data_IF_014133771259
#
_entry.id   IF_014133771259
#
_cell.length_a   1.000
_cell.length_b   1.000
_cell.length_c   1.000
_cell.angle_alpha   90.00
_cell.angle_beta   90.00
_cell.angle_gamma   90.00
#
_symmetry.space_group_name_H-M   'P 1'
#
loop_
_entity.id
_entity.type
_entity.pdbx_description
1 polymer ?
#
# COMPACT_ATOMS: atom_id res chain seq x y z
N UNK A 1 16.20 -10.49 23.83
CA UNK A 1 16.20 -9.11 23.80
C UNK A 1 17.15 -8.60 22.82
N UNK A 2 18.45 -9.07 22.77
CA UNK A 2 19.64 -8.61 22.21
C UNK A 2 19.39 -8.59 20.48
N UNK A 3 18.77 -9.81 20.18
CA UNK A 3 18.54 -10.02 18.68
C UNK A 3 17.42 -9.44 18.12
N UNK A 4 15.98 -8.83 18.72
CA UNK A 4 15.20 -7.81 18.42
C UNK A 4 16.08 -6.54 18.07
N UNK A 5 16.88 -6.05 19.12
CA UNK A 5 17.12 -4.84 19.54
C UNK A 5 17.81 -4.10 18.02
N UNK A 6 18.75 -5.52 17.37
CA UNK A 6 19.69 -5.63 16.19
C UNK A 6 18.97 -5.93 15.10
N UNK A 7 17.80 -6.32 14.95
CA UNK A 7 16.65 -6.28 14.10
C UNK A 7 16.12 -4.87 13.56
N UNK A 8 15.82 -4.20 14.81
CA UNK A 8 15.43 -3.01 14.70
C UNK A 8 16.29 -2.21 14.10
N UNK A 9 17.64 -1.61 14.79
CA UNK A 9 18.38 -0.93 14.58
C UNK A 9 18.95 -1.55 12.64
N UNK A 10 19.38 -2.83 12.40
CA UNK A 10 19.46 -2.92 11.42
C UNK A 10 17.95 -2.40 10.21
N UNK A 11 16.97 -2.48 10.36
CA UNK A 11 15.71 -2.61 9.56
C UNK A 11 15.49 -1.26 9.48
N UNK A 12 15.99 -0.57 10.14
CA UNK A 12 15.69 1.44 10.05
C UNK A 12 16.57 1.67 9.25
N UNK A 13 18.29 1.63 9.88
CA UNK A 13 19.16 1.56 8.74
C UNK A 13 19.00 1.32 7.55
N UNK A 14 18.59 -0.10 7.10
CA UNK A 14 18.30 -0.53 5.95
C UNK A 14 17.50 0.15 5.09
N UNK A 15 16.23 0.13 5.60
CA UNK A 15 15.20 1.48 5.38
C UNK A 15 15.28 2.75 4.84
N UNK A 16 15.92 3.01 5.40
CA UNK A 16 16.72 4.46 5.08
C UNK A 16 17.39 4.83 3.47
N UNK A 17 18.98 3.80 3.81
CA UNK A 17 19.71 3.22 2.53
C UNK A 17 19.43 3.12 1.37
N UNK A 18 18.21 1.98 1.68
CA UNK A 18 17.12 1.87 0.63
C UNK A 18 16.43 2.62 -0.47
N UNK A 19 15.61 3.14 0.55
CA UNK A 19 14.75 4.29 0.35
C UNK A 19 15.83 5.69 -0.46
N UNK A 20 16.47 6.03 -0.35
CA UNK A 20 16.99 7.23 -0.72
C UNK A 20 17.60 7.14 -2.09
N UNK A 21 18.11 5.40 -2.65
CA UNK A 21 18.42 5.45 -3.69
C UNK A 21 17.47 5.44 -4.59
N UNK A 22 16.26 4.50 -3.93
CA UNK A 22 15.12 4.36 -4.99
C UNK A 22 14.72 5.63 -5.25
N UNK A 23 14.12 6.74 -4.72
CA UNK A 23 13.48 8.22 -4.29
C UNK A 23 14.95 8.79 -5.52
N UNK A 24 15.74 8.70 -5.55
CA UNK A 24 16.70 9.53 -6.72
C UNK A 24 16.74 8.75 -8.06
N UNK A 25 16.07 7.46 -8.15
CA UNK A 25 16.00 6.80 -9.13
C UNK A 25 14.42 6.99 -10.10
N UNK A 26 14.00 7.23 -8.76
CA UNK A 26 12.43 7.93 -9.44
C UNK A 26 12.42 9.05 -9.56
N UNK A 27 12.97 10.29 -8.63
CA UNK A 27 12.74 11.62 -9.44
C UNK A 27 13.92 11.70 -10.65
N UNK A 28 15.00 11.26 -11.26
CA UNK A 28 15.28 10.94 -12.28
C UNK A 28 14.42 10.26 -13.17
N UNK A 29 13.49 9.51 -13.48
CA UNK A 29 13.12 8.91 -14.07
C UNK A 29 11.91 9.58 -14.67
N UNK A 30 10.85 10.54 -13.54
CA UNK A 30 10.30 11.89 -13.66
C UNK A 30 10.68 12.94 -14.87
N UNK A 31 12.06 13.03 -14.79
CA UNK A 31 12.90 13.97 -15.20
C UNK A 31 13.14 13.63 -17.00
N UNK A 32 13.22 11.98 -16.94
CA UNK A 32 13.57 11.47 -18.57
C UNK A 32 11.78 11.44 -19.09
N UNK A 33 10.91 11.01 -18.43
CA UNK A 33 9.66 11.17 -18.87
C UNK A 33 9.08 12.42 -19.24
N UNK A 34 9.51 13.53 -18.86
CA UNK A 34 9.53 15.05 -19.49
C UNK A 34 10.20 15.28 -20.93
N UNK A 35 11.20 14.20 -21.18
CA UNK A 35 11.97 14.39 -22.64
C UNK A 35 11.47 13.38 -23.22
N UNK A 36 11.37 11.42 -22.84
CA UNK A 36 11.40 10.70 -23.85
C UNK A 36 9.44 10.07 -23.55
N UNK A 37 8.91 10.10 -24.02
CA UNK A 37 7.31 8.93 -24.55
C UNK A 37 7.98 7.84 -24.94
N UNK A 38 8.51 6.83 -23.35
CA UNK A 38 9.16 5.63 -24.21
C UNK A 38 7.88 4.43 -23.15
N UNK A 39 7.41 3.08 -23.71
CA UNK A 39 6.94 2.01 -22.82
C UNK A 39 8.26 1.54 -21.64
N UNK A 40 9.61 2.19 -22.40
CA UNK A 40 10.84 1.56 -21.09
C UNK A 40 10.61 2.80 -20.17
N UNK A 41 10.37 3.80 -20.31
CA UNK A 41 10.15 4.41 -19.41
C UNK A 41 9.13 4.09 -18.07
N UNK A 42 7.52 3.93 -18.48
CA UNK A 42 6.64 3.26 -17.89
C UNK A 42 6.99 1.86 -17.42
N UNK A 43 7.33 1.02 -17.95
CA UNK A 43 8.28 0.04 -17.20
C UNK A 43 9.41 -0.15 -16.18
N UNK A 44 10.28 1.01 -16.19
CA UNK A 44 11.12 1.57 -15.45
C UNK A 44 10.21 2.04 -14.12
N UNK A 45 9.49 2.79 -14.30
CA UNK A 45 8.51 3.29 -13.22
C UNK A 45 7.59 1.82 -12.42
N UNK A 46 7.10 1.53 -13.14
CA UNK A 46 6.32 -0.03 -12.44
C UNK A 46 7.64 -0.50 -11.83
N UNK A 47 8.58 -0.84 -11.77
CA UNK A 47 9.70 -1.52 -11.35
C UNK A 47 10.17 -0.54 -10.21
N UNK A 48 10.76 0.68 -10.21
CA UNK A 48 10.87 1.34 -8.76
C UNK A 48 9.89 1.47 -7.78
N UNK A 49 8.72 1.15 -8.13
CA UNK A 49 7.46 1.31 -7.77
C UNK A 49 7.39 0.02 -7.07
N UNK A 50 7.13 -1.08 -7.25
CA UNK A 50 7.42 -2.33 -6.93
C UNK A 50 8.46 -2.68 -6.09
N UNK A 51 9.52 -2.09 -6.44
CA UNK A 51 10.60 -2.08 -5.39
C UNK A 51 10.81 -1.30 -4.36
N UNK A 52 9.82 -0.29 -3.96
CA UNK A 52 8.80 0.84 -3.57
C UNK A 52 8.62 -0.34 -2.07
N UNK A 53 7.15 -0.93 -2.87
CA UNK A 53 6.22 -1.26 -2.45
C UNK A 53 7.62 -2.45 -1.35
N UNK A 54 8.32 -3.68 -1.86
CA UNK A 54 8.93 -4.57 -1.20
C UNK A 54 9.79 -4.09 -0.21
N UNK A 55 10.21 -2.83 -0.09
CA UNK A 55 10.97 -2.50 1.12
C UNK A 55 10.43 -2.09 2.28
N UNK A 56 9.17 -1.70 2.07
CA UNK A 56 7.78 -1.42 2.84
C UNK A 56 7.36 -2.45 4.03
N UNK A 57 7.12 -3.24 2.72
CA UNK A 57 6.46 -5.00 2.84
C UNK A 57 7.84 -5.42 4.20
N UNK A 58 8.90 -5.67 3.60
CA UNK A 58 9.95 -6.02 4.32
C UNK A 58 9.94 -4.90 5.76
N UNK A 59 9.99 -4.42 5.75
CA UNK A 59 9.96 -2.96 7.05
C UNK A 59 9.17 -3.44 7.54
N UNK A 60 7.51 -3.77 7.58
CA UNK A 60 6.63 -3.96 8.29
C UNK A 60 6.94 -5.29 8.78
N UNK A 61 7.37 -6.44 8.50
CA UNK A 61 7.46 -7.40 8.93
C UNK A 61 8.92 -7.40 9.75
N UNK A 62 9.57 -6.57 9.59
CA UNK A 62 11.11 -6.39 10.68
C UNK A 62 9.98 -5.80 11.65
N UNK A 63 9.37 -5.23 12.02
CA UNK A 63 8.82 -4.28 13.01
C UNK A 63 7.46 -4.58 13.65
N UNK A 64 7.19 -5.87 12.85
CA UNK A 64 6.10 -6.86 13.65
C UNK A 64 6.37 -7.23 15.00
N UNK A 65 7.51 -7.31 15.30
CA UNK A 65 7.57 -8.19 16.44
C UNK A 65 8.01 -7.39 17.79
N UNK A 66 7.70 -5.94 18.19
CA UNK A 66 8.31 -4.66 19.13
C UNK A 66 7.27 -3.86 19.55
N UNK A 67 6.57 -3.37 18.34
CA UNK A 67 5.56 -2.57 19.05
C UNK A 67 4.73 -3.16 19.56
N UNK A 68 4.26 -2.89 20.94
CA UNK A 68 3.05 -3.33 21.51
C UNK A 68 1.81 -3.06 20.80
N UNK A 69 1.28 -3.26 20.16
CA UNK A 69 0.29 -2.41 19.46
C UNK A 69 -0.70 -1.74 20.33
N UNK A 70 -1.37 -0.58 20.00
CA UNK A 70 -1.86 0.16 21.05
C UNK A 70 -3.66 0.23 20.49
N UNK A 71 -3.95 -0.83 20.84
CA UNK A 71 -5.66 -0.88 20.16
C UNK A 71 -6.21 0.29 20.98
N UNK A 72 -7.27 0.97 20.45
CA UNK A 72 -7.97 2.43 20.80
C UNK A 72 -8.98 1.61 19.73
N UNK A 73 -10.45 2.54 20.36
CA UNK A 73 -11.59 2.81 18.97
C UNK A 73 -10.93 3.77 18.14
N UNK A 74 -11.00 3.44 16.94
CA UNK A 74 -10.68 4.38 15.63
C UNK A 74 -12.11 3.74 14.83
N UNK A 75 -12.24 5.56 14.57
CA UNK A 75 -13.44 5.61 13.35
C UNK A 75 -13.13 4.78 11.91
N UNK A 76 -13.69 3.43 11.49
CA UNK A 76 -13.09 3.77 10.12
C UNK A 76 -13.18 4.29 9.47
N UNK A 77 -14.09 5.35 9.28
CA UNK A 77 -14.41 6.65 7.98
C UNK A 77 -13.36 7.67 7.73
N UNK A 78 -12.81 7.94 9.34
CA UNK A 78 -11.75 8.66 9.47
C UNK A 78 -10.42 8.45 8.91
N UNK A 79 -10.15 6.76 9.48
CA UNK A 79 -8.64 6.13 9.24
C UNK A 79 -8.90 5.95 7.67
N UNK A 80 -9.85 5.80 6.98
CA UNK A 80 -10.22 6.00 5.66
C UNK A 80 -9.55 7.03 4.94
N UNK A 81 -10.39 8.18 5.28
CA UNK A 81 -10.19 9.37 4.54
C UNK A 81 -8.71 9.55 4.67
N UNK A 82 -7.72 9.40 6.06
CA UNK A 82 -6.92 9.95 6.66
C UNK A 82 -6.15 9.69 5.41
N UNK A 83 -6.29 7.67 5.24
CA UNK A 83 -5.28 7.28 3.96
C UNK A 83 -5.79 7.54 2.68
N UNK A 84 -6.76 7.88 2.15
CA UNK A 84 -7.46 8.22 0.66
C UNK A 84 -6.85 9.71 0.98
N UNK A 85 -5.96 10.43 1.28
CA UNK A 85 -5.30 11.36 1.16
C UNK A 85 -3.95 11.72 0.84
N UNK A 86 -3.18 10.09 1.06
CA UNK A 86 -2.07 10.05 0.84
C UNK A 86 -2.42 9.10 -0.55
N UNK A 87 -3.37 9.02 -1.15
CA UNK A 87 -2.96 8.11 -2.52
C UNK A 87 -2.87 9.09 -3.61
N UNK A 88 -2.03 8.78 -4.41
CA UNK A 88 -1.88 9.92 -5.70
C UNK A 88 -3.04 9.05 -6.36
N UNK A 89 -3.97 10.37 -7.18
CA UNK A 89 -5.05 10.06 -7.49
C UNK A 89 -5.01 11.36 -8.16
N UNK A 90 -5.62 11.04 -9.94
CA UNK A 90 -6.77 12.76 -9.74
C UNK A 90 -7.88 12.57 -10.31
N UNK A 91 -8.23 11.41 -10.60
CA UNK A 91 -9.70 10.83 -11.37
C UNK A 91 -10.70 9.83 -10.14
N UNK A 92 -9.82 8.73 -9.66
CA UNK A 92 -10.87 7.71 -8.67
C UNK A 92 -11.07 8.38 -7.41
N UNK A 93 -12.58 7.51 -6.68
CA UNK A 93 -13.31 8.20 -6.06
C UNK A 93 -13.52 6.98 -4.85
N UNK A 94 -13.17 7.98 -3.47
CA UNK A 94 -14.01 6.90 -2.55
C UNK A 94 -15.12 7.29 -2.09
N UNK A 95 -15.91 6.12 -1.60
CA UNK A 95 -16.95 6.02 -1.10
C UNK A 95 -17.01 5.41 0.39
N UNK A 96 -17.29 6.11 1.50
CA UNK A 96 -16.90 5.81 2.69
C UNK A 96 -18.87 5.03 3.36
N UNK A 97 -18.96 4.17 3.64
CA UNK A 97 -20.91 3.60 3.89
C UNK A 97 -20.10 2.63 5.37
N UNK A 98 -19.37 3.24 5.67
CA UNK A 98 -19.16 2.51 7.45
C UNK A 98 -18.74 3.63 8.68
N UNK A 99 -19.90 3.48 9.51
CA UNK A 99 -19.94 4.52 10.65
C UNK A 99 -19.65 4.11 11.70
N UNK A 100 -18.80 2.47 11.95
CA UNK A 100 -18.66 2.28 13.20
C UNK A 100 -17.21 2.70 13.38
N UNK A 101 -16.82 1.70 14.56
CA UNK A 101 -15.15 1.92 15.06
C UNK A 101 -14.96 0.57 15.66
N UNK A 102 -13.46 0.19 15.20
CA UNK A 102 -13.07 -1.01 15.26
C UNK A 102 -11.39 -0.79 16.48
N UNK A 103 -11.79 -1.35 17.15
CA UNK A 103 -10.20 -1.59 18.16
C UNK A 103 -9.17 -2.41 17.25
N UNK A 104 -8.51 -1.08 16.67
CA UNK A 104 -7.30 -1.02 16.29
C UNK A 104 -5.96 -0.32 16.80
N UNK A 105 -5.09 -0.01 16.39
CA UNK A 105 -3.63 0.18 16.27
C UNK A 105 -3.84 1.25 14.93
N UNK A 106 -4.40 2.56 14.82
CA UNK A 106 -4.64 3.89 14.34
C UNK A 106 -3.22 3.92 13.07
N UNK A 107 -2.23 3.50 13.55
CA UNK A 107 -1.21 3.37 12.52
C UNK A 107 -1.29 2.25 11.52
N UNK A 108 -1.56 1.23 12.01
CA UNK A 108 -1.12 0.05 11.13
C UNK A 108 -2.92 -0.05 10.70
N UNK A 109 -3.71 0.67 11.23
CA UNK A 109 -5.31 0.91 10.21
C UNK A 109 -4.72 1.88 8.96
N UNK A 110 -4.63 2.63 9.15
CA UNK A 110 -3.75 3.81 7.99
C UNK A 110 -3.50 3.12 7.09
N UNK A 111 -1.97 2.21 7.40
CA UNK A 111 -1.17 1.57 6.88
C UNK A 111 -1.43 0.47 5.79
N UNK A 112 -2.72 -0.12 6.14
CA UNK A 112 -3.86 -1.04 5.42
C UNK A 112 -4.62 -0.33 4.64
N UNK A 113 -5.19 0.34 5.00
CA UNK A 113 -5.70 1.18 3.98
C UNK A 113 -5.03 2.05 2.79
N UNK A 114 -3.94 2.28 2.91
CA UNK A 114 -3.00 2.90 2.25
C UNK A 114 -2.70 1.91 0.90
N UNK A 115 -1.98 0.51 1.33
CA UNK A 115 -2.18 -0.35 0.71
C UNK A 115 -3.24 -1.02 -0.43
N UNK A 116 -4.24 -1.22 0.11
CA UNK A 116 -5.55 -1.72 -0.16
C UNK A 116 -5.99 -0.22 -1.33
N UNK A 117 -5.90 0.93 -1.14
CA UNK A 117 -6.25 1.90 -1.66
C UNK A 117 -5.73 1.89 -3.07
N UNK A 118 -4.31 1.76 -2.78
CA UNK A 118 -3.17 1.67 -3.93
C UNK A 118 -3.33 0.47 -4.83
N UNK A 119 -3.31 -0.24 -4.38
CA UNK A 119 -3.69 -1.70 -5.48
C UNK A 119 -5.08 -1.55 -5.75
N UNK A 120 -6.17 -0.88 -5.61
CA UNK A 120 -7.65 -0.44 -6.13
C UNK A 120 -7.17 0.47 -7.02
N UNK A 121 -6.40 1.89 -7.22
CA UNK A 121 -6.31 2.23 -8.34
C UNK A 121 -4.92 1.45 -9.00
N UNK A 122 -4.17 0.79 -8.84
CA UNK A 122 -3.27 -0.01 -9.66
C UNK A 122 -4.23 -0.57 -10.42
N UNK A 123 -4.84 -1.45 -10.07
CA UNK A 123 -5.41 -2.60 -10.90
C UNK A 123 -6.85 -2.37 -11.33
N UNK A 124 -7.56 -1.89 -11.05
CA UNK A 124 -9.01 -1.32 -11.43
C UNK A 124 -8.80 0.11 -12.29
N UNK A 125 -7.61 0.94 -12.32
CA UNK A 125 -7.24 2.10 -13.00
C UNK A 125 -7.80 3.00 -12.17
N UNK A 126 -7.36 4.37 -13.15
CA UNK A 126 -7.21 5.41 -12.59
C UNK A 126 -8.47 6.30 -12.24
N UNK A 127 -9.78 5.67 -12.89
CA UNK A 127 -11.22 6.44 -12.86
C UNK A 127 -11.91 5.56 -11.67
N UNK A 128 -11.02 4.43 -10.76
CA UNK A 128 -11.97 3.90 -10.21
C UNK A 128 -12.80 3.99 -9.01
N UNK A 129 -13.98 3.38 -8.44
CA UNK A 129 -14.25 3.72 -7.38
C UNK A 129 -14.38 2.81 -6.58
N UNK A 130 -13.58 3.33 -5.39
CA UNK A 130 -13.14 2.73 -3.83
C UNK A 130 -14.06 2.88 -2.78
N UNK A 131 -14.88 1.58 -2.84
CA UNK A 131 -15.94 1.92 -1.26
C UNK A 131 -15.16 0.57 -0.38
N UNK A 132 -15.54 1.49 0.86
CA UNK A 132 -15.78 1.23 2.09
C UNK A 132 -16.49 0.98 2.84
N UNK A 133 -16.96 -0.47 3.10
CA UNK A 133 -18.01 -0.91 3.59
C UNK A 133 -18.32 -1.23 5.13
N UNK A 134 -19.00 -1.50 6.21
CA UNK A 134 -18.82 -1.95 6.96
C UNK A 134 -19.66 -3.59 7.03
N UNK A 135 -18.86 -4.27 8.07
CA UNK A 135 -19.17 -5.79 8.50
C UNK A 135 -19.51 -5.55 9.67
N UNK A 136 -20.47 -6.70 10.34
CA UNK A 136 -20.56 -7.17 11.75
C UNK A 136 -19.54 -7.54 12.81
N UNK A 137 -18.41 -7.61 12.06
CA UNK A 137 -17.20 -7.84 12.81
C UNK A 137 -15.75 -7.31 11.94
N UNK A 138 -15.78 -6.32 11.46
CA UNK A 138 -14.96 -5.52 10.59
C UNK A 138 -15.13 -4.14 9.68
N UNK A 139 -14.60 -4.35 8.79
CA UNK A 139 -15.15 -3.54 7.31
C UNK A 139 -14.67 -4.21 6.03
N UNK A 140 -15.23 -4.03 4.64
CA UNK A 140 -14.83 -4.41 3.56
C UNK A 140 -13.77 -3.10 2.64
N UNK A 141 -13.27 -3.12 1.82
CA UNK A 141 -12.79 -2.49 0.82
C UNK A 141 -13.07 -3.57 -0.50
N UNK A 142 -14.21 -2.50 -1.07
CA UNK A 142 -14.06 -3.16 -2.85
C UNK A 142 -13.91 -1.95 -3.60
N UNK A 143 -13.12 -2.51 -4.78
CA UNK A 143 -13.34 -1.73 -5.45
C UNK A 143 -14.26 -2.07 -6.88
N UNK A 144 -14.22 -1.13 -8.22
CA UNK A 144 -15.33 -1.13 -9.15
C UNK A 144 -14.33 -1.69 -10.26
N UNK A 145 -13.60 -2.47 -10.61
CA UNK A 145 -12.48 -2.85 -11.61
C UNK A 145 -12.48 -4.29 -12.02
N UNK A 146 -11.92 -4.89 -12.38
CA UNK A 146 -11.79 -6.23 -13.00
C UNK A 146 -12.17 -7.58 -12.53
N UNK A 147 -11.59 -6.88 -10.85
CA UNK A 147 -11.23 -8.01 -10.31
C UNK A 147 -10.34 -9.12 -10.31
N UNK A 148 -9.70 -10.13 -9.48
CA UNK A 148 -9.38 -11.10 -9.63
C UNK A 148 -10.10 -12.83 -10.03
N UNK A 149 -9.10 -13.05 -11.33
CA UNK A 149 -9.74 -13.92 -11.81
C UNK A 149 -10.05 -15.14 -10.39
N UNK A 150 -10.59 -16.11 -11.29
CA UNK A 150 -11.01 -17.34 -9.99
C UNK A 150 -10.00 -18.49 -9.71
N UNK A 151 -9.34 -17.85 -11.09
CA UNK A 151 -7.97 -19.64 -10.35
C UNK A 151 -6.68 -18.91 -10.02
N UNK A 152 -7.11 -17.32 -9.75
CA UNK A 152 -5.81 -16.45 -8.91
C UNK A 152 -6.21 -15.81 -7.98
N UNK A 153 -7.16 -16.83 -7.37
CA UNK A 153 -7.43 -15.91 -6.14
C UNK A 153 -7.32 -16.55 -4.67
N UNK A 154 -6.95 -17.76 -5.32
CA UNK A 154 -5.76 -18.73 -4.02
C UNK A 154 -4.68 -18.07 -4.20
N UNK A 155 -3.64 -17.40 -4.68
CA UNK A 155 -2.48 -17.06 -4.85
C UNK A 155 -2.58 -15.65 -4.46
N UNK A 156 -2.83 -14.83 -4.81
CA UNK A 156 -2.79 -13.46 -4.42
C UNK A 156 -2.66 -13.40 -3.25
N UNK A 157 -3.02 -14.12 -2.14
CA UNK A 157 -1.90 -13.96 -1.26
C UNK A 157 -0.25 -14.60 -0.87
N UNK A 158 -0.64 -15.49 -1.78
CA UNK A 158 0.27 -16.31 -1.39
C UNK A 158 2.04 -14.89 -1.53
N UNK A 159 3.03 -15.00 -0.68
CA UNK A 159 4.26 -13.77 -0.49
C UNK A 159 4.89 -13.86 -2.08
N UNK A 160 5.08 -12.79 -2.10
CA UNK A 160 5.45 -12.39 -3.84
C UNK A 160 4.16 -13.18 -5.38
N UNK A 161 3.24 -12.86 -4.95
CA UNK A 161 2.47 -13.06 -6.01
C UNK A 161 2.35 -11.66 -6.39
N UNK A 162 2.54 -11.01 -7.64
CA UNK A 162 1.93 -9.90 -8.67
C UNK A 162 1.73 -10.18 -9.96
N UNK A 163 0.09 -9.92 -9.94
CA UNK A 163 -0.21 -10.21 -11.37
C UNK A 163 1.28 -9.04 -12.10
N UNK A 164 1.96 -9.23 -12.75
CA UNK A 164 2.78 -8.59 -13.60
C UNK A 164 2.02 -8.19 -14.89
N UNK A 165 1.43 -6.98 -15.24
CA UNK A 165 1.16 -6.22 -16.42
C UNK A 165 2.04 -6.73 -17.82
N UNK A 166 1.62 -7.76 -18.42
CA UNK A 166 1.77 -8.24 -19.83
C UNK A 166 1.81 -7.22 -20.59
#
# INVERSE_FOLDING_TARGET
>A
VRKNERLEEFSSVVSHDLRNPLQVAQGRLELLDDEVDSDHVDDLRGALDRMGSLIDDLLTIAREGEDAMEFEPVAIESAAREAWATVETDTASLVVDAEGELEADRDQLRQLFENLFGNAVEYAGPDCTVTVGELPDGFSVADDGPGVPNDERDQVFEPGYSTGSA
#
